data_IF_783212087548
#
_entry.id   IF_783212087548
#
_cell.length_a   1.000
_cell.length_b   1.000
_cell.length_c   1.000
_cell.angle_alpha   90.00
_cell.angle_beta   90.00
_cell.angle_gamma   90.00
#
_symmetry.space_group_name_H-M   'P 1'
#
loop_
_entity.id
_entity.type
_entity.pdbx_description
1 polymer ?
#
# COMPACT_ATOMS: atom_id res chain seq x y z
N UNK A 1 40.02 1.89 4.04
CA UNK A 1 39.51 1.90 2.99
C UNK A 1 38.14 2.52 3.55
N UNK A 2 37.98 3.99 2.87
CA UNK A 2 36.77 4.99 3.13
C UNK A 2 35.96 3.94 2.21
N UNK A 3 34.48 3.70 2.49
CA UNK A 3 33.59 2.88 1.72
C UNK A 3 32.91 4.19 1.29
N UNK A 4 33.00 4.37 -0.19
CA UNK A 4 31.99 5.23 -1.00
C UNK A 4 30.86 4.90 -0.43
N UNK A 5 30.23 5.23 0.47
CA UNK A 5 28.59 5.54 0.29
C UNK A 5 28.16 5.51 -0.90
N UNK A 6 27.57 4.72 -1.50
CA UNK A 6 27.22 5.84 -2.58
C UNK A 6 25.81 6.28 -2.83
N UNK A 7 25.51 7.18 -3.05
CA UNK A 7 24.89 8.41 -3.02
C UNK A 7 22.95 7.57 -3.01
N UNK A 8 22.61 7.66 -1.79
CA UNK A 8 21.41 6.90 -1.14
C UNK A 8 19.89 7.74 -2.58
N UNK A 9 18.97 6.88 -3.20
CA UNK A 9 17.97 7.57 -3.80
C UNK A 9 17.49 8.83 -2.53
N UNK A 10 16.82 9.96 -3.42
CA UNK A 10 15.71 10.02 -3.02
C UNK A 10 14.49 9.32 -2.83
N UNK A 11 13.39 9.45 -1.73
CA UNK A 11 11.90 9.34 -2.21
C UNK A 11 11.00 10.06 -3.12
N UNK A 12 11.78 11.78 -3.04
CA UNK A 12 10.92 12.41 -3.73
C UNK A 12 11.43 13.11 -4.93
N UNK A 13 11.17 13.05 -6.06
CA UNK A 13 12.38 12.98 -7.35
C UNK A 13 11.36 13.87 -8.56
N UNK A 14 12.15 14.76 -8.84
CA UNK A 14 11.70 15.80 -10.12
C UNK A 14 11.73 14.52 -11.26
N UNK A 15 10.56 15.62 -12.01
CA UNK A 15 10.47 14.75 -13.04
C UNK A 15 11.53 14.60 -14.32
N UNK A 16 11.67 13.34 -14.77
CA UNK A 16 12.66 13.35 -15.47
C UNK A 16 12.22 13.34 -17.13
N UNK A 17 10.77 13.32 -17.30
CA UNK A 17 10.33 12.98 -18.36
C UNK A 17 10.22 14.00 -19.44
N UNK A 18 11.11 13.32 -20.58
CA UNK A 18 10.73 13.74 -22.04
C UNK A 18 10.14 15.04 -22.61
N UNK A 19 9.84 15.21 -23.59
CA UNK A 19 8.73 16.14 -23.75
C UNK A 19 7.50 14.75 -24.69
N UNK A 20 8.14 13.51 -25.26
CA UNK A 20 7.39 12.79 -25.93
C UNK A 20 6.15 11.90 -24.97
N UNK A 21 7.07 11.97 -23.58
CA UNK A 21 6.67 11.16 -22.55
C UNK A 21 4.93 11.94 -22.21
N UNK A 22 5.45 13.16 -22.25
CA UNK A 22 4.54 14.03 -21.44
C UNK A 22 3.46 13.88 -22.63
N UNK A 23 3.69 13.90 -24.08
CA UNK A 23 2.67 14.09 -25.27
C UNK A 23 1.26 12.82 -24.80
N UNK A 24 2.67 11.46 -24.50
CA UNK A 24 1.36 10.87 -24.42
C UNK A 24 0.85 10.37 -23.08
N UNK A 25 1.41 11.32 -21.88
CA UNK A 25 0.80 11.31 -21.16
C UNK A 25 -0.93 12.02 -20.88
N UNK A 26 -0.70 13.22 -22.04
CA UNK A 26 -2.17 14.04 -22.42
C UNK A 26 -2.67 12.85 -22.88
N UNK A 27 -2.17 11.99 -23.99
CA UNK A 27 -2.95 11.23 -24.77
C UNK A 27 -3.98 9.94 -24.06
N UNK A 28 -2.98 9.42 -22.80
CA UNK A 28 -3.77 8.65 -21.85
C UNK A 28 -4.61 9.09 -21.06
N UNK A 29 -4.57 10.78 -20.77
CA UNK A 29 -5.49 11.21 -19.68
C UNK A 29 -6.70 11.75 -20.34
N UNK A 30 -6.74 11.65 -21.68
CA UNK A 30 -8.14 11.56 -22.27
C UNK A 30 -8.87 10.34 -22.33
N UNK A 31 -8.54 8.99 -21.61
CA UNK A 31 -9.19 8.08 -21.23
C UNK A 31 -9.19 7.99 -19.91
N UNK A 32 -9.72 7.16 -19.27
CA UNK A 32 -10.16 6.69 -17.60
C UNK A 32 -8.55 6.10 -17.40
N UNK A 33 -8.06 7.00 -16.30
CA UNK A 33 -7.19 6.82 -15.79
C UNK A 33 -7.07 6.06 -14.19
N UNK A 34 -6.34 5.60 -14.08
CA UNK A 34 -6.45 4.46 -12.45
C UNK A 34 -6.25 5.23 -11.41
N UNK A 35 -7.12 5.42 -10.48
CA UNK A 35 -6.79 6.48 -9.45
C UNK A 35 -5.86 6.03 -8.06
N UNK A 36 -6.06 5.11 -8.27
CA UNK A 36 -5.24 3.86 -6.97
C UNK A 36 -4.27 2.47 -7.79
N UNK A 37 -3.08 2.76 -8.08
CA UNK A 37 -2.61 1.33 -8.59
C UNK A 37 -1.66 0.55 -7.37
N UNK A 38 -1.30 -0.60 -7.22
CA UNK A 38 -1.11 -1.50 -6.38
C UNK A 38 -0.11 -2.20 -7.53
N UNK A 39 1.13 -2.52 -6.70
CA UNK A 39 2.17 -2.68 -7.42
C UNK A 39 3.10 -3.96 -6.60
N UNK A 40 3.29 -5.28 -7.10
CA UNK A 40 4.24 -6.60 -6.64
C UNK A 40 5.09 -6.13 -7.02
N UNK A 41 6.48 -5.85 -6.31
CA UNK A 41 7.41 -5.33 -6.82
C UNK A 41 8.55 -6.37 -6.48
N UNK A 42 8.26 -7.66 -7.69
CA UNK A 42 8.90 -8.95 -7.91
C UNK A 42 10.20 -8.65 -8.83
N UNK A 43 11.36 -9.66 -8.88
CA UNK A 43 12.38 -9.45 -9.60
C UNK A 43 13.72 -8.96 -9.09
N UNK A 44 14.14 -8.28 -8.04
CA UNK A 44 15.04 -7.66 -7.48
C UNK A 44 16.34 -8.80 -7.38
N UNK A 45 16.04 -9.93 -6.89
CA UNK A 45 17.13 -11.19 -6.98
C UNK A 45 17.74 -11.51 -8.05
N UNK A 46 16.52 -11.61 -9.11
CA UNK A 46 16.73 -12.21 -10.21
C UNK A 46 17.93 -11.25 -11.15
N UNK A 47 17.37 -10.13 -10.99
CA UNK A 47 17.95 -8.96 -11.44
C UNK A 47 19.41 -8.57 -11.19
N UNK A 48 19.70 -8.92 -9.25
CA UNK A 48 20.85 -9.00 -9.28
C UNK A 48 21.97 -10.03 -9.56
N UNK A 49 21.32 -11.58 -9.83
CA UNK A 49 21.83 -12.65 -10.59
C UNK A 49 22.38 -12.00 -11.88
N UNK A 50 21.44 -11.45 -13.00
CA UNK A 50 21.53 -10.98 -14.25
C UNK A 50 22.54 -9.67 -14.30
N UNK A 51 22.63 -9.43 -13.71
CA UNK A 51 23.89 -7.80 -13.69
C UNK A 51 25.17 -8.47 -12.61
N UNK A 52 25.42 -9.49 -12.29
CA UNK A 52 26.39 -9.56 -11.21
C UNK A 52 26.19 -8.95 -10.32
N UNK A 53 25.94 -8.61 -9.52
CA UNK A 53 25.89 -7.86 -8.44
C UNK A 53 25.58 -8.41 -7.18
N UNK A 54 25.48 -7.67 -5.99
CA UNK A 54 24.59 -8.07 -4.48
C UNK A 54 23.32 -8.61 -4.75
N UNK A 55 22.80 -9.34 -4.33
CA UNK A 55 21.47 -9.21 -3.55
C UNK A 55 21.01 -7.86 -2.96
N UNK A 56 22.00 -7.42 -1.88
CA UNK A 56 21.48 -6.15 -1.59
C UNK A 56 21.31 -5.21 -2.40
N UNK A 57 22.32 -4.73 -3.37
CA UNK A 57 22.17 -3.87 -4.07
C UNK A 57 20.90 -4.26 -5.45
N UNK A 58 20.73 -5.27 -5.70
CA UNK A 58 19.58 -5.63 -6.79
C UNK A 58 18.13 -5.18 -6.01
N UNK A 59 17.91 -5.11 -4.38
CA UNK A 59 16.74 -4.51 -3.64
C UNK A 59 17.07 -3.07 -3.19
N UNK A 60 18.78 -2.57 -3.30
CA UNK A 60 18.92 -1.01 -3.16
C UNK A 60 18.16 -0.34 -4.51
N UNK A 61 18.53 -1.08 -6.30
CA UNK A 61 17.96 -0.36 -7.18
C UNK A 61 16.87 -0.87 -7.30
N UNK A 62 15.51 -1.83 -6.72
CA UNK A 62 14.29 -1.69 -6.98
C UNK A 62 14.13 -0.59 -5.90
N UNK A 63 14.77 -0.19 -4.81
CA UNK A 63 13.83 1.18 -4.19
C UNK A 63 14.34 2.35 -5.02
N UNK A 64 15.32 2.42 -5.77
CA UNK A 64 15.26 3.49 -6.56
C UNK A 64 14.22 3.78 -7.70
N UNK A 65 14.27 2.24 -8.05
CA UNK A 65 12.75 2.38 -9.26
C UNK A 65 11.66 2.82 -8.59
N UNK A 66 11.50 2.48 -7.55
CA UNK A 66 10.17 2.57 -6.51
C UNK A 66 10.05 4.02 -6.73
N UNK A 67 10.99 4.96 -6.26
CA UNK A 67 10.53 6.41 -5.98
C UNK A 67 10.53 6.66 -7.50
N UNK A 68 11.30 6.42 -8.45
CA UNK A 68 10.76 6.90 -10.17
C UNK A 68 9.82 6.29 -10.62
N UNK A 69 9.01 5.24 -9.79
CA UNK A 69 7.57 5.09 -10.65
C UNK A 69 6.29 5.58 -9.60
N UNK A 70 6.90 6.06 -8.78
CA UNK A 70 6.08 7.24 -7.65
C UNK A 70 5.51 8.49 -8.38
N UNK A 71 7.09 9.24 -8.71
CA UNK A 71 6.95 10.16 -9.61
C UNK A 71 6.10 10.31 -10.82
N UNK A 72 6.33 9.06 -11.25
CA UNK A 72 5.80 8.70 -12.77
C UNK A 72 4.61 8.53 -12.43
N UNK A 73 3.54 8.04 -11.34
CA UNK A 73 2.37 7.90 -11.19
C UNK A 73 1.69 9.06 -11.31
N UNK A 74 2.35 10.23 -10.17
CA UNK A 74 2.17 11.26 -10.11
C UNK A 74 1.60 12.10 -11.86
N UNK A 75 2.93 12.29 -12.19
CA UNK A 75 2.79 12.72 -13.24
C UNK A 75 1.60 12.29 -14.37
N UNK A 76 1.37 10.71 -14.55
CA UNK A 76 0.45 10.06 -15.14
C UNK A 76 -1.00 11.01 -14.56
N UNK A 77 -1.36 11.11 -13.13
CA UNK A 77 -2.58 11.61 -12.76
C UNK A 77 -2.94 10.03 -11.50
N UNK A 78 -2.35 9.18 -11.51
CA UNK A 78 -1.98 8.45 -10.37
C UNK A 78 -2.04 9.12 -8.54
N UNK A 79 -3.17 8.90 -8.27
CA UNK A 79 -3.20 9.37 -6.65
C UNK A 79 -2.61 8.63 -5.14
N UNK A 80 -3.09 7.41 -5.72
CA UNK A 80 -2.93 6.34 -4.35
C UNK A 80 -1.94 5.44 -5.43
N UNK A 81 -0.70 5.05 -4.56
CA UNK A 81 -0.06 3.58 -4.74
C UNK A 81 0.38 3.04 -3.25
N UNK A 82 -0.37 1.73 -3.92
CA UNK A 82 0.32 0.66 -2.73
C UNK A 82 1.30 -0.36 -3.30
N UNK A 83 1.76 -0.74 -2.44
CA UNK A 83 3.45 -1.25 -2.50
C UNK A 83 3.66 -2.39 -2.10
N UNK A 84 3.51 -3.49 -2.67
CA UNK A 84 4.44 -5.01 -1.88
C UNK A 84 5.95 -4.95 -1.18
N UNK A 85 6.28 -4.18 -0.18
CA UNK A 85 7.88 -3.84 -0.10
C UNK A 85 8.52 -4.84 0.77
N UNK A 86 7.51 -5.53 1.99
CA UNK A 86 8.44 -6.71 2.37
C UNK A 86 6.54 -7.81 3.07
N UNK A 87 6.73 -8.88 2.66
CA UNK A 87 5.95 -10.26 3.08
C UNK A 87 6.28 -10.35 4.46
N UNK A 88 5.68 -11.16 4.76
CA UNK A 88 5.51 -12.08 6.29
C UNK A 88 6.10 -13.70 6.05
N UNK A 89 5.71 -14.02 4.74
CA UNK A 89 6.83 -15.01 4.51
C UNK A 89 8.13 -15.11 3.86
N UNK A 90 8.59 -13.46 3.86
CA UNK A 90 10.40 -12.96 3.81
C UNK A 90 10.55 -13.29 5.07
N UNK A 91 9.91 -13.41 6.37
CA UNK A 91 10.45 -13.39 7.58
C UNK A 91 11.44 -15.10 7.47
N UNK A 92 11.16 -16.26 6.71
CA UNK A 92 11.54 -17.33 6.06
C UNK A 92 12.66 -17.41 5.44
N UNK A 93 12.92 -16.65 5.15
CA UNK A 93 14.68 -16.40 4.45
C UNK A 93 15.84 -16.69 5.30
N UNK A 94 17.06 -16.29 5.04
CA UNK A 94 17.81 -16.83 5.71
C UNK A 94 18.40 -15.51 6.53
N UNK A 95 18.42 -15.78 7.77
CA UNK A 95 18.93 -14.29 8.64
C UNK A 95 19.49 -13.19 7.89
N UNK A 96 20.74 -13.91 7.60
CA UNK A 96 21.49 -12.15 6.70
C UNK A 96 20.44 -11.78 5.79
N UNK A 97 19.57 -12.21 5.06
CA UNK A 97 19.04 -11.46 3.45
C UNK A 97 18.32 -10.99 4.50
N UNK A 98 17.32 -11.37 5.40
CA UNK A 98 15.84 -10.53 6.30
C UNK A 98 17.02 -8.95 7.01
N UNK A 99 18.05 -9.55 7.63
CA UNK A 99 19.20 -8.62 8.79
C UNK A 99 19.29 -7.40 7.30
N UNK A 100 20.05 -8.01 6.10
CA UNK A 100 20.13 -6.87 4.85
C UNK A 100 18.62 -5.91 4.55
N UNK A 101 17.67 -6.85 4.40
CA UNK A 101 16.34 -6.14 3.91
C UNK A 101 15.74 -5.01 5.08
N UNK A 102 16.10 -5.31 6.75
CA UNK A 102 15.46 -4.47 7.73
C UNK A 102 16.72 -3.27 7.63
N UNK A 103 18.24 -3.47 7.48
CA UNK A 103 18.84 -2.28 7.44
C UNK A 103 18.54 -1.71 5.90
N UNK A 104 18.23 -1.93 4.76
CA UNK A 104 17.71 -1.26 3.66
C UNK A 104 16.42 0.05 4.20
N UNK A 105 15.36 -0.89 4.83
CA UNK A 105 14.38 -0.59 5.11
C UNK A 105 14.51 1.10 6.46
N UNK A 106 15.25 0.09 7.29
CA UNK A 106 16.23 1.46 8.20
C UNK A 106 16.57 2.99 7.63
N UNK A 107 17.40 2.56 7.12
CA UNK A 107 18.30 3.23 5.94
C UNK A 107 17.15 4.67 5.09
N UNK A 108 16.56 3.62 4.43
CA UNK A 108 15.25 4.63 3.36
C UNK A 108 14.15 4.92 4.30
N UNK A 109 13.72 4.68 5.73
CA UNK A 109 12.48 5.43 6.28
C UNK A 109 13.31 6.31 7.11
N UNK A 110 14.55 6.37 7.40
CA UNK A 110 15.55 7.55 7.75
C UNK A 110 15.14 8.87 6.99
N UNK A 111 16.05 8.52 5.78
CA UNK A 111 16.15 9.11 4.88
C UNK A 111 15.01 10.16 4.30
N UNK A 112 13.31 9.15 4.34
CA UNK A 112 12.11 9.60 3.81
C UNK A 112 12.08 10.83 4.88
N UNK A 113 12.21 10.74 6.08
CA UNK A 113 12.58 11.34 7.38
C UNK A 113 12.67 13.21 7.11
N UNK A 114 14.34 13.02 6.59
CA UNK A 114 15.22 13.84 6.20
C UNK A 114 14.34 14.45 4.98
N UNK A 115 13.62 13.93 4.30
CA UNK A 115 12.72 14.88 3.42
C UNK A 115 11.55 15.29 3.46
N UNK A 116 11.19 15.48 4.44
CA UNK A 116 9.62 15.79 5.23
C UNK A 116 9.40 17.23 4.27
N UNK A 117 10.24 18.78 4.63
CA UNK A 117 9.67 19.52 3.56
C UNK A 117 9.48 19.23 2.28
N UNK A 118 10.03 18.37 1.10
CA UNK A 118 9.73 17.84 0.00
C UNK A 118 8.12 17.19 0.27
N UNK A 119 7.77 16.12 1.38
CA UNK A 119 6.92 15.52 1.42
C UNK A 119 5.87 16.27 1.51
N UNK A 120 5.80 17.60 2.29
CA UNK A 120 5.13 18.88 2.36
C UNK A 120 4.36 19.39 1.39
N UNK A 121 5.68 19.96 0.90
CA UNK A 121 5.20 20.30 -0.44
C UNK A 121 4.31 19.78 -1.45
N UNK A 122 4.63 18.72 -1.85
CA UNK A 122 3.85 17.90 -2.67
C UNK A 122 2.82 17.34 -2.27
N UNK A 123 2.61 17.52 -0.55
CA UNK A 123 1.13 16.63 0.23
C UNK A 123 1.29 15.49 -0.15
N UNK A 124 2.41 14.62 0.03
CA UNK A 124 2.72 13.19 0.28
C UNK A 124 1.74 12.24 1.65
N UNK A 125 1.08 12.08 1.81
CA UNK A 125 1.09 10.97 2.99
C UNK A 125 0.99 9.87 2.70
N UNK A 126 1.83 9.27 3.93
CA UNK A 126 2.47 8.06 3.52
C UNK A 126 1.68 7.03 4.63
N UNK A 127 1.48 5.83 4.57
CA UNK A 127 0.71 4.88 5.17
C UNK A 127 1.78 3.61 5.26
N UNK A 128 1.62 3.03 6.17
CA UNK A 128 2.43 1.32 6.40
C UNK A 128 0.70 0.69 6.81
N UNK A 129 1.04 -0.25 6.12
CA UNK A 129 0.10 -1.53 5.96
C UNK A 129 0.78 -2.89 6.33
N UNK A 130 -0.19 -3.14 7.51
CA UNK A 130 0.59 -4.78 8.14
C UNK A 130 0.94 -5.02 8.86
N UNK A 131 1.64 -5.53 9.66
CA UNK A 131 1.88 -6.37 11.59
C UNK A 131 3.35 -5.23 11.53
N UNK A 132 3.33 -4.23 11.88
CA UNK A 132 4.51 -3.62 12.54
C UNK A 132 5.05 -3.85 13.71
N UNK A 133 4.33 -4.82 14.40
CA UNK A 133 4.74 -5.55 15.68
C UNK A 133 5.40 -7.04 15.67
N UNK A 134 5.71 -7.23 14.18
CA UNK A 134 7.06 -8.26 13.81
C UNK A 134 8.11 -7.66 13.21
N UNK A 135 8.29 -6.21 13.43
CA UNK A 135 9.19 -5.39 13.11
C UNK A 135 10.40 -4.98 14.21
N UNK A 136 12.12 -4.78 13.95
CA UNK A 136 12.47 -4.25 15.15
C UNK A 136 11.89 -3.03 15.26
N UNK A 137 12.39 -2.43 16.92
CA UNK A 137 11.49 -1.50 17.79
C UNK A 137 11.94 -0.19 16.78
N UNK A 138 13.26 0.13 16.63
CA UNK A 138 14.00 1.20 15.67
C UNK A 138 13.13 1.50 14.38
N UNK A 139 12.84 0.55 13.63
CA UNK A 139 12.38 0.33 12.34
C UNK A 139 11.09 0.95 12.78
N UNK A 140 10.13 0.35 13.69
CA UNK A 140 8.78 0.45 14.13
C UNK A 140 8.51 2.34 14.70
N UNK A 141 9.42 2.56 14.97
CA UNK A 141 9.59 4.12 15.24
C UNK A 141 9.99 4.87 14.33
N UNK A 142 10.51 4.81 13.13
CA UNK A 142 11.10 5.82 12.22
C UNK A 142 9.36 5.56 11.19
N UNK A 143 9.21 4.25 10.93
CA UNK A 143 7.75 4.08 10.11
C UNK A 143 6.62 4.97 11.20
N UNK A 144 6.57 4.50 12.71
CA UNK A 144 5.72 5.70 13.11
C UNK A 144 5.56 6.97 13.01
N UNK A 145 6.78 7.75 13.13
CA UNK A 145 7.22 8.80 12.47
C UNK A 145 6.75 9.41 11.32
N UNK A 146 6.99 8.64 10.37
CA UNK A 146 6.82 9.08 9.11
C UNK A 146 5.50 9.13 8.63
N UNK A 147 4.34 7.82 9.07
CA UNK A 147 2.96 7.92 9.15
C UNK A 147 2.57 9.48 9.49
N UNK A 148 2.99 10.00 11.14
CA UNK A 148 2.50 11.04 11.98
C UNK A 148 2.81 12.59 11.04
N UNK A 149 4.11 12.22 10.86
CA UNK A 149 4.20 13.60 9.79
C UNK A 149 3.72 13.77 8.75
N UNK A 150 2.86 12.87 7.74
CA UNK A 150 2.23 13.08 7.04
C UNK A 150 0.84 12.80 6.92
N UNK A 151 0.12 12.10 8.01
CA UNK A 151 -0.85 12.07 7.68
C UNK A 151 -1.96 13.16 7.87
N UNK A 152 -1.87 14.53 7.28
CA UNK A 152 -2.39 15.41 6.94
C UNK A 152 -2.39 16.13 5.90
N UNK A 153 -1.37 15.25 4.89
CA UNK A 153 -1.61 15.80 3.49
C UNK A 153 -2.31 14.75 2.80
N UNK A 154 -2.65 15.34 1.79
CA UNK A 154 -3.53 15.04 0.56
C UNK A 154 -3.66 14.96 -0.45
N UNK A 155 -2.54 14.98 -1.37
CA UNK A 155 -2.20 15.48 -2.54
C UNK A 155 -2.16 13.85 -3.70
N UNK A 156 -1.15 13.01 -2.61
CA UNK A 156 -0.95 11.85 -2.90
C UNK A 156 -0.83 10.83 -1.82
N UNK A 157 -1.20 9.44 -1.97
CA UNK A 157 -0.96 8.65 -0.97
C UNK A 157 -0.26 7.40 -1.20
N UNK A 158 0.71 7.06 -0.60
CA UNK A 158 1.25 5.92 -0.84
C UNK A 158 1.47 4.82 0.81
N UNK A 159 0.97 3.66 0.43
CA UNK A 159 0.80 2.67 1.10
C UNK A 159 1.54 1.83 0.86
N UNK A 160 2.32 1.77 1.95
CA UNK A 160 3.82 0.58 1.88
C UNK A 160 3.55 -0.49 3.09
N UNK A 161 3.07 -1.70 1.88
CA UNK A 161 2.39 -3.10 2.42
C UNK A 161 4.45 -3.53 3.42
N UNK A 162 4.48 -3.63 4.74
CA UNK A 162 5.68 -4.15 5.04
C UNK A 162 5.22 -4.94 6.37
N UNK A 163 5.82 -6.02 6.36
CA UNK A 163 5.27 -7.38 7.40
C UNK A 163 3.81 -7.59 6.69
N UNK A 164 3.45 -7.47 5.73
CA UNK A 164 2.22 -7.68 5.34
C UNK A 164 2.10 -9.54 4.81
N UNK A 165 0.51 -9.77 4.89
CA UNK A 165 0.12 -10.56 3.81
C UNK A 165 -1.70 -10.73 3.99
N UNK A 166 -2.69 -10.52 3.22
CA UNK A 166 -3.59 -10.45 3.42
C UNK A 166 -4.65 -11.37 3.98
N UNK A 167 -3.77 -12.54 4.14
CA UNK A 167 -4.61 -13.75 5.46
C UNK A 167 -3.91 -13.53 6.53
N UNK A 168 -3.56 -12.32 6.95
CA UNK A 168 -3.02 -12.02 8.26
C UNK A 168 -3.87 -11.04 8.47
N UNK A 169 -4.00 -9.62 7.52
CA UNK A 169 -4.80 -8.63 7.76
C UNK A 169 -6.54 -9.02 7.70
N UNK A 170 -6.67 -9.75 7.42
CA UNK A 170 -8.00 -10.50 7.19
C UNK A 170 -8.36 -11.20 8.61
N UNK A 171 -7.16 -12.17 9.03
CA UNK A 171 -7.12 -12.54 10.42
C UNK A 171 -6.99 -11.22 11.79
N UNK A 172 -6.34 -10.33 11.51
CA UNK A 172 -5.99 -9.24 12.49
C UNK A 172 -7.60 -8.44 12.63
N UNK A 173 -8.51 -8.23 11.54
CA UNK A 173 -9.35 -7.34 11.31
C UNK A 173 -10.58 -8.41 12.17
N UNK A 174 -10.74 -9.88 11.93
CA UNK A 174 -12.03 -10.85 12.38
C UNK A 174 -11.70 -10.45 13.84
N UNK A 175 -10.14 -10.87 14.55
CA UNK A 175 -9.50 -10.61 15.96
C UNK A 175 -10.22 -9.08 16.34
N UNK A 176 -10.17 -7.84 15.76
CA UNK A 176 -10.70 -6.54 16.02
C UNK A 176 -12.12 -6.42 16.27
N UNK A 177 -13.08 -7.27 15.60
CA UNK A 177 -14.06 -7.25 15.55
C UNK A 177 -14.54 -8.05 16.54
N UNK A 178 -14.18 -9.24 16.73
CA UNK A 178 -14.17 -10.33 17.76
C UNK A 178 -13.96 -9.81 19.08
N UNK A 179 -13.00 -8.89 19.39
CA UNK A 179 -12.99 -8.39 21.23
C UNK A 179 -13.77 -7.32 20.93
N UNK A 180 -14.55 -6.36 19.63
CA UNK A 180 -15.34 -6.09 19.97
C UNK A 180 -16.78 -6.14 19.90
N UNK A 181 -17.13 -7.19 20.00
CA UNK A 181 -17.86 -8.14 20.60
C UNK A 181 -18.38 -8.53 21.95
N UNK A 182 -16.80 -8.96 22.13
CA UNK A 182 -16.65 -9.50 23.39
C UNK A 182 -17.25 -7.82 24.80
N UNK A 183 -16.37 -7.33 23.64
CA UNK A 183 -16.44 -5.89 24.95
C UNK A 183 -17.96 -5.09 24.77
N UNK A 184 -18.69 -6.00 24.15
CA UNK A 184 -20.18 -5.81 24.23
C UNK A 184 -20.58 -3.97 23.43
N UNK A 185 -19.53 -3.64 22.72
CA UNK A 185 -19.40 -2.68 21.43
C UNK A 185 -19.99 -2.85 20.43
N UNK A 186 -20.00 -4.23 20.07
CA UNK A 186 -20.79 -4.85 18.58
C UNK A 186 -21.80 -5.94 19.08
N UNK A 187 -22.77 -5.90 18.24
CA UNK A 187 -23.35 -7.92 17.96
C UNK A 187 -22.92 -8.59 17.17
N UNK A 188 -23.17 -9.90 17.08
CA UNK A 188 -22.56 -10.59 16.01
C UNK A 188 -23.37 -9.87 14.97
N UNK A 189 -24.74 -10.08 14.78
CA UNK A 189 -25.70 -9.39 14.18
C UNK A 189 -24.94 -7.99 13.36
N UNK A 190 -23.92 -7.20 13.74
CA UNK A 190 -23.72 -5.88 13.37
C UNK A 190 -22.64 -6.20 12.31
N UNK A 191 -21.98 -7.41 12.24
CA UNK A 191 -20.96 -7.75 11.33
C UNK A 191 -21.48 -7.79 10.35
N UNK A 192 -20.14 -7.19 9.19
CA UNK A 192 -20.81 -7.48 7.41
C UNK A 192 -19.78 -7.06 6.89
N UNK A 193 -19.46 -7.04 5.65
CA UNK A 193 -18.33 -7.16 4.51
C UNK A 193 -17.71 -5.30 4.79
N UNK A 194 -18.48 -4.33 5.20
CA UNK A 194 -18.36 -2.94 5.51
C UNK A 194 -17.58 -2.82 6.89
N UNK A 195 -18.19 -3.26 8.22
CA UNK A 195 -17.30 -3.73 8.97
C UNK A 195 -16.23 -4.35 9.06
N UNK A 196 -15.86 -5.16 8.15
CA UNK A 196 -14.61 -5.68 8.56
C UNK A 196 -13.78 -5.00 7.33
N UNK A 197 -14.43 -4.53 6.29
CA UNK A 197 -13.38 -3.41 5.61
C UNK A 197 -12.98 -2.47 6.65
N UNK A 198 -13.71 -1.78 7.00
CA UNK A 198 -13.10 -0.63 7.94
C UNK A 198 -12.15 -1.19 9.21
N UNK A 199 -11.79 -2.25 9.48
CA UNK A 199 -10.67 -2.97 10.64
C UNK A 199 -9.91 -3.33 10.00
N UNK A 200 -9.66 -3.09 8.53
CA UNK A 200 -8.13 -3.62 7.76
C UNK A 200 -6.98 -2.70 8.09
N UNK A 201 -6.16 -3.15 7.84
CA UNK A 201 -4.87 -2.18 7.71
C UNK A 201 -5.06 -1.41 6.26
N UNK A 202 -5.91 -1.50 5.58
CA UNK A 202 -6.39 -0.38 4.61
C UNK A 202 -7.51 0.50 4.88
N UNK A 203 -7.76 0.43 5.50
CA UNK A 203 -8.99 0.83 5.82
C UNK A 203 -9.38 2.49 5.44
N UNK A 204 -7.78 3.00 5.18
CA UNK A 204 -8.16 4.14 4.72
C UNK A 204 -7.75 4.73 3.36
N UNK A 205 -7.69 3.23 2.85
CA UNK A 205 -7.11 3.49 1.21
C UNK A 205 -8.43 3.05 0.50
N UNK A 206 -8.25 3.39 -1.11
CA UNK A 206 -9.44 2.71 -1.69
C UNK A 206 -9.17 1.83 -2.22
N UNK A 207 -10.01 0.92 -2.57
CA UNK A 207 -9.91 -0.32 -3.65
C UNK A 207 -9.05 -0.10 -4.71
N UNK A 208 -7.56 -0.99 -5.06
CA UNK A 208 -7.17 -0.94 -6.38
C UNK A 208 -7.96 -0.85 -7.91
N UNK A 209 -7.51 0.38 -8.86
CA UNK A 209 -8.26 0.37 -9.72
C UNK A 209 -7.36 -1.56 -10.91
N UNK A 210 -6.07 -1.08 -10.44
CA UNK A 210 -4.69 -1.69 -11.31
C UNK A 210 -4.08 -1.82 -10.01
N UNK A 211 -3.53 -3.56 -10.19
CA UNK A 211 -2.44 -4.07 -9.97
C UNK A 211 -1.40 -4.60 -10.87
N UNK A 212 -0.70 -4.02 -10.83
CA UNK A 212 0.64 -4.49 -11.19
C UNK A 212 1.88 -5.73 -10.56
N UNK A 213 1.88 -6.43 -11.46
CA UNK A 213 3.06 -7.58 -11.42
C UNK A 213 4.50 -7.71 -11.87
N UNK A 214 5.30 -7.51 -11.57
CA UNK A 214 6.56 -7.52 -12.41
C UNK A 214 6.78 -9.06 -12.22
N UNK A 215 8.02 -9.40 -13.17
CA UNK A 215 8.91 -10.43 -13.42
C UNK A 215 8.34 -11.86 -14.26
N UNK A 216 6.88 -11.90 -14.65
CA UNK A 216 6.28 -12.53 -15.61
C UNK A 216 5.45 -13.70 -14.26
N UNK A 217 5.48 -13.69 -13.13
CA UNK A 217 4.84 -14.54 -12.45
C UNK A 217 3.96 -14.24 -12.23
N UNK A 218 2.35 -15.23 -12.32
CA UNK A 218 1.41 -15.20 -12.61
C UNK A 218 0.14 -15.62 -11.44
N UNK A 219 0.71 -15.24 -10.35
CA UNK A 219 0.24 -15.21 -8.97
C UNK A 219 -0.06 -13.42 -8.22
N UNK A 220 -1.05 -13.86 -6.92
CA UNK A 220 -1.06 -12.50 -6.02
C UNK A 220 0.36 -12.52 -4.71
N UNK A 221 0.70 -13.78 -4.47
CA UNK A 221 1.38 -13.70 -3.39
C UNK A 221 0.78 -13.41 -2.21
N UNK A 222 -0.23 -13.70 -1.80
CA UNK A 222 -1.23 -12.83 -0.49
C UNK A 222 -0.89 -11.66 -0.35
N UNK A 223 -1.12 -11.20 -1.54
CA UNK A 223 -0.98 -9.62 -1.35
C UNK A 223 -2.91 -9.01 -1.83
N UNK A 224 -3.17 -8.17 -1.27
CA UNK A 224 -4.75 -7.32 -1.30
C UNK A 224 -5.83 -7.65 -1.64
N UNK A 225 -5.50 -9.57 -1.11
CA UNK A 225 -6.78 -10.42 -1.73
C UNK A 225 -7.94 -10.36 -1.82
N UNK A 226 -8.87 -9.15 -0.86
CA UNK A 226 -10.12 -8.78 -0.53
C UNK A 226 -9.82 -7.90 -1.29
N UNK A 227 -9.27 -6.83 -1.24
CA UNK A 227 -9.41 -5.47 -1.96
C UNK A 227 -9.20 -5.75 -3.52
N UNK A 228 -8.75 -6.42 -4.12
CA UNK A 228 -8.41 -6.94 -5.60
C UNK A 228 -9.68 -7.47 -6.00
N UNK A 229 -10.59 -7.93 -5.29
CA UNK A 229 -12.16 -8.47 -6.24
C UNK A 229 -12.44 -7.97 -7.22
N UNK A 230 -12.36 -6.82 -7.86
CA UNK A 230 -12.97 -5.98 -8.54
C UNK A 230 -11.45 -5.08 -9.37
N UNK A 231 -10.52 -5.84 -9.09
CA UNK A 231 -9.05 -5.10 -9.23
C UNK A 231 -8.52 -5.82 -11.26
N UNK A 232 -8.26 -4.29 -11.71
CA UNK A 232 -7.60 -5.01 -13.21
C UNK A 232 -5.87 -5.24 -12.88
N UNK A 233 -6.21 -6.44 -13.47
CA UNK A 233 -4.19 -7.56 -12.96
C UNK A 233 -3.77 -7.41 -14.16
N UNK A 234 -2.63 -6.91 -14.07
CA UNK A 234 -1.87 -6.79 -14.89
C UNK A 234 0.22 -7.38 -14.91
N UNK A 235 0.28 -8.27 -15.60
CA UNK A 235 1.60 -9.24 -15.37
C UNK A 235 2.30 -8.57 -16.33
N UNK A 236 3.43 -8.59 -16.13
CA UNK A 236 4.71 -7.94 -16.47
C UNK A 236 5.78 -9.15 -16.52
N UNK A 237 7.24 -9.76 -17.63
CA UNK A 237 7.70 -10.12 -17.69
C UNK A 237 9.53 -9.29 -16.98
N UNK A 238 9.04 -7.94 -17.26
CA UNK A 238 10.06 -7.37 -17.01
C UNK A 238 10.70 -7.03 -15.53
N UNK A 239 11.93 -7.51 -15.14
CA UNK A 239 12.00 -7.49 -13.71
C UNK A 239 11.77 -5.73 -12.89
N UNK A 240 11.81 -5.87 -11.61
CA UNK A 240 11.04 -4.81 -10.97
C UNK A 240 12.38 -3.66 -11.04
N UNK A 241 13.46 -3.97 -11.19
CA UNK A 241 14.66 -2.05 -11.12
C UNK A 241 15.07 -2.17 -12.88
N UNK A 242 14.26 -2.41 -13.55
CA UNK A 242 14.57 -2.42 -15.03
C UNK A 242 12.77 -1.82 -15.46
N UNK A 243 11.74 -1.77 -14.68
CA UNK A 243 10.10 -0.97 -15.01
C UNK A 243 10.51 0.44 -15.31
N UNK A 244 10.10 0.38 -16.25
CA UNK A 244 9.85 2.04 -17.63
C UNK A 244 9.03 2.47 -17.37
N UNK A 245 8.61 4.12 -17.93
CA UNK A 245 7.69 4.45 -18.18
C UNK A 245 6.94 3.93 -18.69
N UNK A 246 7.15 3.06 -19.66
CA UNK A 246 6.63 2.30 -20.96
C UNK A 246 6.08 1.48 -20.14
N UNK A 247 6.49 0.92 -19.55
CA UNK A 247 5.46 -0.24 -18.74
C UNK A 247 4.68 0.15 -17.66
N UNK A 248 4.93 1.07 -17.34
CA UNK A 248 3.30 2.07 -16.54
C UNK A 248 2.50 2.52 -17.73
N UNK A 249 3.53 3.38 -18.59
CA UNK A 249 1.66 3.32 -19.76
C UNK A 249 1.25 2.16 -20.46
N UNK A 250 1.81 1.28 -20.81
CA UNK A 250 1.18 -0.17 -20.87
C UNK A 250 0.14 -0.79 -19.90
N UNK A 251 0.32 -0.61 -19.00
CA UNK A 251 -0.44 -0.84 -17.41
C UNK A 251 -1.18 0.32 -17.71
N UNK A 252 -1.36 0.86 -18.11
CA UNK A 252 -2.41 2.41 -17.83
C UNK A 252 -3.10 1.65 -19.19
N UNK A 253 -2.97 1.59 -20.27
CA UNK A 253 -3.35 1.56 -21.21
C UNK A 253 -4.02 0.47 -21.46
N UNK A 254 -3.68 -1.00 -20.76
CA UNK A 254 -4.47 -2.13 -20.91
C UNK A 254 -5.84 -2.02 -19.46
N UNK A 255 -5.63 -1.22 -18.64
CA UNK A 255 -6.59 -0.61 -17.36
C UNK A 255 -7.69 -0.48 -18.44
N UNK A 256 -7.21 0.90 -19.59
CA UNK A 256 -7.76 1.26 -20.02
C UNK A 256 -8.54 0.67 -20.50
N UNK A 257 -8.46 -0.10 -21.54
CA UNK A 257 -9.22 -1.17 -22.93
C UNK A 257 -9.96 -2.14 -21.94
N UNK A 258 -9.68 -2.64 -20.87
CA UNK A 258 -10.26 -3.30 -19.99
C UNK A 258 -11.32 -2.52 -19.19
N UNK A 259 -10.98 -1.59 -18.63
CA UNK A 259 -12.13 -0.25 -18.23
C UNK A 259 -13.83 -0.64 -18.75
N UNK A 260 -13.63 -0.09 -20.02
CA UNK A 260 -15.16 -0.09 -20.76
C UNK A 260 -15.05 -1.18 -21.02
N UNK A 261 -14.42 -2.39 -20.89
CA UNK A 261 -15.33 -3.64 -20.85
C UNK A 261 -16.32 -4.17 -19.69
N UNK A 262 -15.54 -3.57 -18.56
CA UNK A 262 -16.92 -3.76 -17.13
C UNK A 262 -17.66 -2.80 -17.20
N UNK A 263 -17.88 -1.79 -17.82
CA UNK A 263 -19.27 -0.90 -17.69
C UNK A 263 -20.43 -2.34 -17.89
N UNK A 264 -20.95 -2.53 -16.59
CA UNK A 264 -21.78 -3.24 -16.65
C UNK A 264 -21.72 -4.47 -15.84
N UNK A 265 -20.78 -4.63 -15.39
CA UNK A 265 -20.63 -5.55 -14.43
C UNK A 265 -20.49 -5.07 -12.90
N UNK A 266 -19.85 -3.78 -12.98
CA UNK A 266 -20.11 -2.54 -11.60
C UNK A 266 -20.88 -2.21 -11.93
N UNK A 267 -22.34 -2.13 -11.92
CA UNK A 267 -23.41 -1.54 -10.99
C UNK A 267 -23.88 -2.11 -10.41
N UNK A 268 -23.25 -3.07 -9.53
CA UNK A 268 -23.76 -3.82 -8.69
C UNK A 268 -22.66 -4.22 -7.82
N UNK A 269 -22.65 -2.96 -6.60
CA UNK A 269 -21.88 -2.35 -5.58
C UNK A 269 -21.91 -4.22 -4.98
N UNK A 270 -20.68 -4.63 -4.19
CA UNK A 270 -20.86 -5.97 -3.54
C UNK A 270 -21.86 -5.56 -2.50
N UNK A 271 -21.92 -4.25 -1.70
CA UNK A 271 -22.60 -4.24 -0.44
C UNK A 271 -24.35 -4.46 -1.19
N UNK A 272 -24.23 -3.54 -2.28
CA UNK A 272 -26.02 -3.94 -2.85
C UNK A 272 -26.52 -5.19 -3.08
N UNK A 273 -25.67 -6.69 -2.55
CA UNK A 273 -25.94 -7.53 -2.25
C UNK A 273 -26.02 -7.76 -0.94
N UNK A 274 -25.59 -6.97 0.05
CA UNK A 274 -26.16 -6.96 1.47
C UNK A 274 -27.16 -6.15 1.43
N UNK A 275 -27.86 -5.24 1.16
CA UNK A 275 -28.91 -4.40 0.94
C UNK A 275 -30.42 -5.74 0.79
N UNK A 276 -30.00 -6.88 -0.06
CA UNK A 276 -30.79 -8.30 0.30
C UNK A 276 -30.80 -8.73 1.44
N UNK A 277 -30.12 -8.83 2.44
CA UNK A 277 -29.41 -9.29 3.54
C UNK A 277 -30.27 -8.57 4.66
N UNK A 278 -30.23 -7.02 4.40
CA UNK A 278 -30.84 -5.35 4.99
C UNK A 278 -32.18 -5.57 5.26
N UNK A 279 -33.22 -6.45 4.35
CA UNK A 279 -34.54 -5.98 4.11
C UNK A 279 -35.25 -6.39 4.75
N UNK A 280 -34.62 -7.04 6.01
CA UNK A 280 -35.92 -7.01 6.97
C UNK A 280 -35.21 -6.65 8.45
N UNK A 281 -34.52 -5.21 8.31
CA UNK A 281 -34.67 -4.54 9.63
C UNK A 281 -35.66 -2.98 9.39
N UNK A 282 -35.90 -3.12 10.93
CA UNK A 282 -36.90 -1.65 10.87
C UNK A 282 -35.89 -0.16 10.45
N UNK A 283 -36.58 0.53 10.59
CA UNK A 283 -35.22 1.74 10.11
C UNK A 283 -34.74 1.97 11.93
N UNK A 284 -35.57 1.97 12.63
CA UNK A 284 -35.12 2.21 14.32
C UNK A 284 -34.17 0.89 14.32
N UNK A 285 -33.81 0.27 13.85
CA UNK A 285 -33.25 -1.14 14.05
C UNK A 285 -31.61 -0.76 13.20
N UNK A 286 -31.74 -0.54 12.26
CA UNK A 286 -30.67 0.33 11.53
C UNK A 286 -30.24 1.46 11.34
N UNK A 287 -30.86 2.02 12.24
CA UNK A 287 -30.09 3.03 12.99
C UNK A 287 -29.20 2.95 14.27
N UNK A 288 -29.79 2.59 15.54
CA UNK A 288 -29.41 1.48 16.32
C UNK A 288 -27.56 0.66 15.88
N UNK A 289 -27.74 0.44 14.94
CA UNK A 289 -26.59 -0.79 14.42
C UNK A 289 -25.63 0.43 13.95
N UNK A 290 -25.95 1.30 12.94
CA UNK A 290 -24.97 2.81 12.52
C UNK A 290 -24.24 3.41 13.96
N UNK A 291 -25.20 3.66 14.77
CA UNK A 291 -24.41 4.16 16.08
C UNK A 291 -23.92 3.47 16.91
N UNK A 292 -24.02 2.12 17.11
CA UNK A 292 -23.09 0.83 17.50
C UNK A 292 -21.60 0.57 16.82
N UNK A 293 -21.86 0.14 15.39
CA UNK A 293 -20.57 0.33 14.45
C UNK A 293 -19.93 1.96 14.39
N UNK A 294 -20.44 3.01 14.38
CA UNK A 294 -19.52 4.25 14.32
C UNK A 294 -19.19 4.58 15.38
N UNK A 295 -19.46 4.15 16.85
CA UNK A 295 -18.50 3.90 17.92
C UNK A 295 -17.50 3.21 18.01
N UNK A 296 -17.90 1.81 17.61
CA UNK A 296 -16.58 0.60 17.76
C UNK A 296 -16.08 1.67 16.48
N UNK A 297 -15.87 1.68 15.59
CA UNK A 297 -14.80 2.09 14.86
C UNK A 297 -13.73 3.33 15.24
N UNK A 298 -14.69 4.45 15.71
CA UNK A 298 -13.89 5.45 16.56
C UNK A 298 -13.10 5.00 17.39
N UNK A 299 -13.39 3.94 18.50
CA UNK A 299 -12.83 3.18 19.15
C UNK A 299 -11.98 2.30 18.68
N UNK A 300 -11.69 2.04 17.19
CA UNK A 300 -10.73 1.26 17.31
C UNK A 300 -9.50 2.10 16.14
N UNK A 301 -9.76 3.25 15.59
CA UNK A 301 -9.13 4.27 15.16
C UNK A 301 -8.36 5.11 16.25
N UNK A 302 -8.98 5.41 17.30
CA UNK A 302 -8.74 5.88 18.21
C UNK A 302 -7.47 5.20 18.98
N UNK A 303 -7.52 4.00 19.36
CA UNK A 303 -6.59 2.50 19.57
C UNK A 303 -5.41 2.76 18.78
N UNK A 304 -5.89 2.74 17.53
CA UNK A 304 -4.74 2.68 16.36
C UNK A 304 -3.99 3.96 16.53
N UNK A 305 -4.39 5.06 16.45
CA UNK A 305 -3.89 6.18 16.60
C UNK A 305 -2.52 6.32 17.97
N UNK A 306 -3.27 6.07 19.10
CA UNK A 306 -2.70 5.72 20.26
C UNK A 306 -1.58 4.81 20.43
N UNK A 307 -1.44 3.77 19.29
CA UNK A 307 -0.81 2.84 18.97
C UNK A 307 0.56 3.42 18.84
N UNK A 308 0.38 4.01 17.31
CA UNK A 308 0.95 4.67 16.36
C UNK A 308 1.65 6.36 17.09
N UNK A 309 1.35 6.56 17.66
CA UNK A 309 2.15 7.62 18.73
C UNK A 309 2.96 7.64 19.61
N UNK A 310 2.56 5.96 20.65
CA UNK A 310 3.23 5.30 21.68
C UNK A 310 4.75 4.36 20.86
N UNK A 311 4.52 3.80 19.68
CA UNK A 311 5.22 3.79 18.90
C UNK A 311 6.48 4.78 18.09
N UNK A 312 6.05 5.69 18.35
CA UNK A 312 6.70 6.96 17.95
C UNK A 312 7.52 8.02 18.65
N UNK A 313 6.87 7.36 19.82
CA UNK A 313 7.80 7.98 21.30
C UNK A 313 8.43 6.76 22.39
N UNK A 314 8.73 5.73 21.72
CA UNK A 314 9.15 5.02 22.61
C UNK A 314 11.49 5.03 22.36
N UNK A 315 11.34 5.64 21.42
CA UNK A 315 13.06 5.81 21.86
C UNK A 315 13.39 7.13 22.16
N UNK A 316 12.44 8.09 22.46
CA UNK A 316 12.45 9.40 23.37
C UNK A 316 13.13 9.05 25.29
N UNK A 317 12.95 7.49 25.36
CA UNK A 317 12.73 7.51 26.46
C UNK A 317 14.42 6.20 27.04
N UNK A 318 15.41 5.65 25.88
CA UNK A 318 16.31 5.58 26.38
C UNK A 318 17.86 5.47 25.62
#
# INVERSE_FOLDING_TARGET
>A
MTSLKLPTSDWVRESNLLWYHRWIIKVLKAGPVPRHVAFIMDGNRRFARKENIAKAEGHSKGFDKLSETLQWCQDVGIREVTVYAFSIENFKRTKEEVDTLMDLAREKFRKLLEERDKLHERGICIRIIGNMGLLPVDIQHCMAEAVLLTQNNQNAFLNVAFSYTSRDEIAHSIRVVAEGVRDGQLQARDIDEEVLTRCMYTKQCTDPDLLVRTSGEMRLSDFLLWQSSSTVIYFTKTLWPEFSIWHLFGAVFYYQRVHWQRIGIQDVPLWRRDNLLKENWTEKARSERNERVNKFLKDVYRRDQEHLVKMASAMAIE
#
